data_IF_848025980342
#
_entry.id   IF_848025980342
#
_cell.length_a   1.000
_cell.length_b   1.000
_cell.length_c   1.000
_cell.angle_alpha   90.00
_cell.angle_beta   90.00
_cell.angle_gamma   90.00
#
_symmetry.space_group_name_H-M   'P 1'
#
loop_
_entity.id
_entity.type
_entity.pdbx_description
1 polymer ?
#
# COMPACT_ATOMS: atom_id res chain seq x y z
N UNK A 1 2.21 -21.19 -18.19
CA UNK A 1 2.08 -19.99 -18.31
C UNK A 1 2.61 -19.08 -18.84
N UNK A 2 4.11 -18.73 -19.13
CA UNK A 2 4.61 -17.91 -19.99
C UNK A 2 3.90 -17.72 -21.33
N UNK A 3 3.79 -18.72 -21.65
CA UNK A 3 3.06 -18.97 -22.86
C UNK A 3 1.39 -18.98 -23.24
N UNK A 4 0.73 -19.22 -21.99
CA UNK A 4 -0.14 -19.07 -22.04
C UNK A 4 -0.69 -17.43 -21.50
N UNK A 5 0.58 -16.61 -21.27
CA UNK A 5 0.03 -15.15 -21.14
C UNK A 5 0.49 -14.47 -21.82
N UNK A 6 1.83 -14.92 -23.01
CA UNK A 6 1.33 -14.39 -24.10
C UNK A 6 0.68 -14.55 -25.72
N UNK A 7 0.07 -15.66 -25.41
CA UNK A 7 -1.15 -16.00 -26.06
C UNK A 7 -2.37 -15.29 -25.75
N UNK A 8 -2.31 -14.33 -24.62
CA UNK A 8 -3.35 -13.69 -24.01
C UNK A 8 -3.49 -12.64 -24.62
N UNK A 9 -2.06 -11.86 -25.06
CA UNK A 9 -1.71 -10.29 -24.99
C UNK A 9 -1.62 -9.73 -23.90
N UNK A 10 -1.22 -10.41 -22.93
CA UNK A 10 -0.99 -10.09 -21.84
C UNK A 10 0.57 -9.66 -21.57
N UNK A 11 1.00 -8.24 -21.83
CA UNK A 11 1.90 -7.80 -21.48
C UNK A 11 2.53 -7.98 -19.90
N UNK A 12 3.24 -8.88 -20.26
CA UNK A 12 4.30 -9.15 -18.51
C UNK A 12 4.60 -7.60 -18.41
N UNK A 13 3.75 -6.59 -17.62
CA UNK A 13 4.47 -5.36 -17.45
C UNK A 13 5.28 -5.56 -15.90
N UNK A 14 5.99 -6.63 -15.56
CA UNK A 14 6.86 -7.21 -14.02
C UNK A 14 8.26 -6.77 -14.94
N UNK A 15 8.10 -7.02 -15.92
CA UNK A 15 9.91 -6.72 -16.72
C UNK A 15 10.44 -5.12 -17.06
N UNK A 16 8.95 -4.57 -17.06
CA UNK A 16 9.27 -2.34 -17.13
C UNK A 16 9.77 -2.24 -15.37
N UNK A 17 9.02 -2.66 -14.81
CA UNK A 17 8.77 -2.23 -13.21
C UNK A 17 10.06 -1.91 -12.78
N UNK A 18 11.24 -2.90 -12.63
CA UNK A 18 12.61 -2.94 -12.28
C UNK A 18 13.41 -2.51 -12.92
N UNK A 19 13.29 -1.32 -14.17
CA UNK A 19 13.53 -0.76 -14.80
C UNK A 19 13.18 1.17 -14.46
N UNK A 20 11.77 1.26 -14.25
CA UNK A 20 11.70 2.36 -13.65
C UNK A 20 12.18 2.68 -12.69
N UNK A 21 13.06 3.85 -12.45
CA UNK A 21 12.95 4.28 -11.30
C UNK A 21 12.03 5.41 -10.07
N UNK A 22 11.07 5.75 -10.89
CA UNK A 22 9.97 6.11 -10.38
C UNK A 22 8.84 5.23 -10.32
N UNK A 23 8.90 3.77 -10.46
CA UNK A 23 8.21 2.72 -10.34
C UNK A 23 8.56 2.18 -9.09
N UNK A 24 9.83 2.10 -8.93
CA UNK A 24 11.26 1.46 -7.66
C UNK A 24 10.53 2.24 -6.44
N UNK A 25 10.74 3.83 -6.40
CA UNK A 25 10.76 4.50 -5.97
C UNK A 25 9.21 4.45 -5.33
N UNK A 26 7.91 4.53 -5.95
CA UNK A 26 6.49 4.18 -5.72
C UNK A 26 6.37 2.74 -5.05
N UNK A 27 7.53 1.70 -5.37
CA UNK A 27 7.40 0.86 -4.64
C UNK A 27 7.42 0.77 -2.96
N UNK A 28 8.86 1.38 -2.83
CA UNK A 28 9.59 1.36 -1.76
C UNK A 28 8.88 2.30 -1.01
N UNK A 29 8.04 3.23 -1.11
CA UNK A 29 7.97 4.63 0.15
C UNK A 29 5.64 3.65 0.10
N UNK A 30 5.15 2.62 -0.89
CA UNK A 30 4.58 1.88 -0.35
C UNK A 30 4.84 0.68 0.53
N UNK A 31 6.40 0.10 0.27
CA UNK A 31 6.49 -1.04 1.48
C UNK A 31 6.34 -0.26 2.66
N UNK A 32 7.13 1.28 2.50
CA UNK A 32 7.85 1.88 3.86
C UNK A 32 6.12 1.62 4.87
N UNK A 33 5.00 2.33 4.04
CA UNK A 33 3.83 2.54 3.93
C UNK A 33 3.11 1.22 4.90
N UNK A 34 2.93 -0.10 3.90
CA UNK A 34 2.74 -0.80 4.37
C UNK A 34 2.94 -1.44 5.85
N UNK A 35 4.31 -0.99 6.14
CA UNK A 35 5.40 -1.84 6.75
C UNK A 35 5.04 -1.17 8.22
N UNK A 36 4.98 -0.03 8.16
CA UNK A 36 4.47 1.02 9.20
C UNK A 36 3.38 0.68 9.64
N UNK A 37 2.15 0.12 9.24
CA UNK A 37 0.61 -0.08 9.80
C UNK A 37 0.94 -1.50 10.18
N UNK A 38 1.55 -2.74 9.80
CA UNK A 38 1.88 -4.27 10.20
C UNK A 38 2.81 -3.80 11.39
N UNK A 39 3.88 -3.18 12.00
CA UNK A 39 4.43 -2.63 12.91
C UNK A 39 3.53 -2.56 14.69
N UNK A 40 3.46 -3.47 14.99
CA UNK A 40 2.85 -3.64 16.27
C UNK A 40 3.46 -2.45 17.23
N UNK A 41 4.25 -1.80 17.22
CA UNK A 41 4.56 -0.94 17.97
C UNK A 41 3.98 0.70 17.69
N UNK A 42 3.33 0.82 16.32
CA UNK A 42 2.76 1.79 15.57
C UNK A 42 1.23 1.72 16.38
N UNK A 43 0.86 1.37 17.37
CA UNK A 43 -0.52 1.08 18.54
C UNK A 43 -1.34 2.36 17.97
N UNK A 44 -1.04 3.62 18.17
CA UNK A 44 -1.64 4.88 18.31
C UNK A 44 -2.69 5.19 16.57
N UNK A 45 -1.87 4.85 15.53
CA UNK A 45 -1.81 5.33 13.97
C UNK A 45 -2.59 4.51 13.76
N UNK A 46 -2.30 2.62 14.28
CA UNK A 46 -3.27 1.43 13.76
C UNK A 46 -4.54 1.41 14.17
N UNK A 47 -5.35 1.73 15.51
CA UNK A 47 -6.17 2.08 16.25
C UNK A 47 -6.76 3.12 15.17
N UNK A 48 -6.38 4.48 15.14
CA UNK A 48 -7.08 5.50 14.63
C UNK A 48 -7.20 4.50 13.02
N UNK A 49 -6.52 3.97 12.66
CA UNK A 49 -6.70 3.71 11.45
C UNK A 49 -8.21 2.85 11.38
N UNK A 50 -8.04 1.81 11.97
CA UNK A 50 -9.11 0.49 12.59
C UNK A 50 -10.49 1.63 12.65
N UNK A 51 -10.50 2.53 13.57
CA UNK A 51 -11.36 2.95 13.98
C UNK A 51 -12.11 4.28 12.37
N UNK A 52 -11.41 4.90 12.03
CA UNK A 52 -12.19 5.30 10.71
C UNK A 52 -12.03 4.37 9.67
N UNK A 53 -12.03 3.22 9.51
CA UNK A 53 -12.20 2.01 8.69
C UNK A 53 -13.46 1.49 8.98
N UNK A 54 -13.72 1.69 9.57
CA UNK A 54 -14.98 0.85 10.55
C UNK A 54 -16.23 2.29 10.35
N UNK A 55 -15.92 3.40 10.66
CA UNK A 55 -16.84 4.47 10.18
C UNK A 55 -17.12 4.39 9.19
N UNK A 56 -16.33 4.30 8.00
CA UNK A 56 -16.14 4.53 6.49
C UNK A 56 -16.85 3.97 5.74
N UNK A 57 -16.35 1.95 6.01
CA UNK A 57 -16.06 1.23 5.40
C UNK A 57 -17.08 -0.36 5.81
N UNK A 58 -17.25 -0.19 7.31
CA UNK A 58 -18.34 -0.67 8.00
C UNK A 58 -17.13 -2.38 8.28
N UNK A 59 -15.83 -2.36 7.97
CA UNK A 59 -14.86 -3.53 7.80
C UNK A 59 -13.11 -3.18 8.26
N UNK A 60 -12.63 -4.09 8.18
CA UNK A 60 -10.66 -3.67 8.74
C UNK A 60 -10.15 -4.03 7.43
N UNK A 61 -9.19 -3.30 7.19
CA UNK A 61 -8.92 -3.52 5.45
C UNK A 61 -7.27 -2.94 6.34
N UNK A 62 -6.65 -4.43 6.40
CA UNK A 62 -4.71 -4.25 7.02
C UNK A 62 -4.06 -4.00 5.64
N UNK A 63 -2.99 -2.86 5.75
CA UNK A 63 -2.08 -2.97 4.46
C UNK A 63 -1.31 -4.48 4.72
N UNK A 64 -1.02 -5.17 3.51
CA UNK A 64 -0.28 -6.19 3.14
C UNK A 64 1.16 -5.73 2.96
N UNK A 65 2.35 -6.15 3.33
CA UNK A 65 3.88 -6.04 3.43
C UNK A 65 4.22 -7.18 2.45
N UNK A 66 4.42 -6.76 1.28
CA UNK A 66 4.73 -7.65 0.53
C UNK A 66 6.04 -9.15 0.61
N UNK A 67 5.55 -10.53 0.48
CA UNK A 67 6.49 -10.75 0.58
C UNK A 67 7.51 -11.29 -0.47
N UNK A 68 8.52 -11.51 -0.57
CA UNK A 68 9.27 -12.31 -1.64
C UNK A 68 9.05 -13.44 -2.41
N UNK A 69 8.43 -14.50 -1.71
CA UNK A 69 7.99 -15.49 -2.30
C UNK A 69 6.81 -15.41 -3.02
N UNK A 70 6.02 -14.75 -2.99
CA UNK A 70 4.70 -14.46 -4.05
C UNK A 70 4.73 -13.42 -4.94
N UNK A 71 4.33 -14.18 -6.64
CA UNK A 71 4.69 -13.51 -7.13
C UNK A 71 3.68 -11.95 -7.55
N UNK A 72 2.95 -12.11 -7.17
CA UNK A 72 1.72 -10.99 -7.10
C UNK A 72 1.87 -10.00 -5.47
N UNK A 73 3.01 -10.45 -4.33
CA UNK A 73 2.64 -9.77 -3.40
C UNK A 73 2.52 -8.21 -3.62
N UNK A 74 3.48 -7.70 -4.58
CA UNK A 74 3.13 -6.08 -5.20
C UNK A 74 2.26 -5.70 -5.30
N UNK A 75 1.26 -6.35 -6.04
CA UNK A 75 -0.20 -6.18 -6.19
C UNK A 75 -1.13 -6.27 -5.35
N UNK A 76 -0.90 -7.21 -4.51
CA UNK A 76 -1.98 -7.00 -3.51
C UNK A 76 -1.57 -5.88 -2.47
N UNK A 77 -0.15 -5.51 -2.39
CA UNK A 77 -0.14 -4.52 -1.64
C UNK A 77 -0.63 -3.15 -2.20
N UNK A 78 -0.35 -3.04 -3.05
CA UNK A 78 -1.01 -1.42 -3.64
C UNK A 78 -2.65 -1.76 -3.67
N UNK A 79 -3.20 -3.07 -3.97
CA UNK A 79 -4.69 -3.32 -4.22
C UNK A 79 -5.20 -3.21 -2.69
N UNK A 80 -4.25 -3.58 -1.60
CA UNK A 80 -4.88 -2.90 -0.10
C UNK A 80 -4.76 -1.69 0.39
N UNK A 81 -3.57 -0.95 -0.64
CA UNK A 81 -3.36 0.29 0.16
C UNK A 81 -4.44 1.47 -0.94
N UNK A 82 -4.69 0.80 -1.87
CA UNK A 82 -6.18 1.41 -2.68
C UNK A 82 -7.06 1.41 -2.09
N UNK A 83 -7.68 0.36 -1.79
CA UNK A 83 -8.65 -0.33 -1.06
C UNK A 83 -8.82 0.92 0.60
N UNK A 84 -7.54 1.55 0.91
CA UNK A 84 -7.70 2.00 2.40
C UNK A 84 -7.00 3.36 2.07
N UNK A 85 -6.74 3.75 0.93
CA UNK A 85 -6.53 5.31 0.31
C UNK A 85 -7.27 6.58 0.91
N UNK A 86 -8.66 6.71 0.67
CA UNK A 86 -9.56 7.46 1.37
C UNK A 86 -9.14 7.61 3.01
N UNK A 87 -9.19 6.56 3.43
CA UNK A 87 -8.97 6.52 4.60
C UNK A 87 -7.68 7.20 5.23
N UNK A 88 -6.79 6.37 4.45
CA UNK A 88 -5.41 7.01 4.83
C UNK A 88 -5.27 8.46 4.67
N UNK A 89 -5.70 8.93 3.59
CA UNK A 89 -5.72 10.79 3.55
C UNK A 89 -6.50 11.18 4.42
N UNK A 90 -7.58 11.01 4.88
CA UNK A 90 -8.50 11.55 6.47
C UNK A 90 -7.64 11.12 7.59
N UNK A 91 -6.80 10.16 7.88
CA UNK A 91 -5.97 10.37 8.65
C UNK A 91 -4.85 11.37 8.71
N UNK A 92 -4.11 11.62 7.38
CA UNK A 92 -2.85 12.33 7.29
C UNK A 92 -3.42 14.26 7.52
N UNK A 93 -4.62 13.96 7.20
CA UNK A 93 -4.89 15.50 6.92
C UNK A 93 -5.28 15.51 8.99
N UNK A 94 -5.83 14.86 9.60
CA UNK A 94 -6.23 14.90 11.17
C UNK A 94 -4.98 14.90 11.89
N UNK A 95 -3.98 13.65 12.02
CA UNK A 95 -2.85 14.38 12.31
C UNK A 95 -1.52 15.38 11.12
N UNK A 96 -1.82 16.29 10.48
CA UNK A 96 -1.20 17.07 9.88
C UNK A 96 -0.35 17.98 11.02
N UNK A 97 0.89 17.88 10.89
CA UNK A 97 1.75 18.63 11.80
C UNK A 97 1.54 20.19 11.61
N UNK A 98 1.45 21.20 12.81
CA UNK A 98 1.30 22.38 12.41
C UNK A 98 2.29 22.83 11.68
N UNK A 99 1.92 23.94 11.17
CA UNK A 99 2.98 24.60 10.37
C UNK A 99 4.52 25.41 11.55
N UNK A 100 5.32 24.78 11.77
CA UNK A 100 6.36 25.78 12.20
C UNK A 100 6.82 26.30 11.09
N UNK A 101 6.49 27.65 11.40
CA UNK A 101 7.61 28.92 10.85
C UNK A 101 8.84 28.90 11.07
N UNK A 102 9.79 28.94 10.30
CA UNK A 102 11.85 28.67 11.07
C UNK A 102 11.57 30.20 11.85
#
# INVERSE_FOLDING_TARGET
>A
MVKELNNKQITICAVITDKSVEFKTTIDKGIRLATYFQNSNNKFFIANLKELQYETYQKYIMPIVPAETRWNSIYMMYTSLLNTQKVLQILAIKFEPPIVEP
#
